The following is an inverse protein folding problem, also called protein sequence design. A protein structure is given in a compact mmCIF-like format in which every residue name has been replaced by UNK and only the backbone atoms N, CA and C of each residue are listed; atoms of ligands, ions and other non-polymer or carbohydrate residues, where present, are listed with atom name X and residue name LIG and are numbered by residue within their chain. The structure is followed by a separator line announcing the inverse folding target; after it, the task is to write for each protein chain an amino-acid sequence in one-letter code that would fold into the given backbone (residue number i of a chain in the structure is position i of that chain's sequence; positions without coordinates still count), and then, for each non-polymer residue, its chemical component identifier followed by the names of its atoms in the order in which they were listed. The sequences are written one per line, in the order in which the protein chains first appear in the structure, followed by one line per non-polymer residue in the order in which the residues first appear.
data_IF_410306290634
#
_entry.id   IF_410306290634
#
_cell.length_a   1.000
_cell.length_b   1.000
_cell.length_c   1.000
_cell.angle_alpha   90.00
_cell.angle_beta   90.00
_cell.angle_gamma   90.00
#
_symmetry.space_group_name_H-M   'P 1'
#
loop_
_entity.id
_entity.type
_entity.pdbx_description
1 polymer ?
#
# COMPACT_ATOMS: atom_id res chain seq x y z
N UNK A 1 17.82 -14.11 10.61
CA UNK A 1 16.80 -14.08 9.36
C UNK A 1 15.84 -14.03 10.25
N UNK A 2 15.03 -12.41 10.14
CA UNK A 2 13.76 -11.88 10.42
C UNK A 2 13.06 -11.32 9.18
N UNK A 3 12.75 -12.02 8.89
CA UNK A 3 11.60 -11.68 7.81
C UNK A 3 9.59 -11.43 8.39
N UNK A 4 10.08 -10.38 8.33
CA UNK A 4 8.86 -9.63 9.25
C UNK A 4 8.38 -8.75 8.37
N UNK A 5 7.98 -9.11 6.60
CA UNK A 5 7.31 -8.42 5.90
C UNK A 5 6.09 -8.29 5.87
N UNK A 6 5.14 -7.19 7.05
CA UNK A 6 4.10 -6.95 7.30
C UNK A 6 3.75 -6.10 5.88
N UNK A 7 3.86 -6.88 4.47
CA UNK A 7 3.44 -6.93 3.40
C UNK A 7 1.80 -6.93 3.42
N UNK A 8 1.41 -5.78 3.94
CA UNK A 8 -0.03 -5.23 3.42
C UNK A 8 -0.17 -6.18 2.00
N UNK A 9 -1.23 -7.03 2.01
CA UNK A 9 -1.57 -7.79 0.90
C UNK A 9 -1.64 -7.14 -0.90
N UNK A 10 -2.03 -5.49 -0.50
CA UNK A 10 -2.56 -4.68 -1.92
C UNK A 10 -1.69 -4.14 -2.38
N UNK A 11 -0.58 -4.06 -1.92
CA UNK A 11 0.87 -3.45 -2.60
C UNK A 11 1.48 -4.27 -2.78
N UNK A 12 1.42 -5.66 -2.76
CA UNK A 12 2.66 -7.00 -2.82
C UNK A 12 2.27 -7.15 -4.68
N UNK A 13 1.24 -6.92 -5.01
CA UNK A 13 0.50 -6.73 -6.72
C UNK A 13 0.30 -5.71 -7.24
N UNK A 14 1.25 -4.96 -7.99
CA UNK A 14 1.09 -3.52 -7.60
C UNK A 14 2.19 -3.40 -9.35
N UNK A 15 1.61 -2.60 -10.55
CA UNK A 15 2.27 -2.15 -11.01
C UNK A 15 3.31 -0.46 -10.49
N UNK A 16 4.23 -1.14 -10.90
CA UNK A 16 5.68 0.66 -10.07
C UNK A 16 6.17 1.18 -11.36
N UNK A 17 5.90 2.74 -11.03
CA UNK A 17 7.48 2.81 -12.10
C UNK A 17 7.85 3.74 -11.23
N UNK A 18 9.23 3.35 -10.63
CA UNK A 18 10.41 4.03 -10.07
C UNK A 18 10.80 5.50 -10.65
N UNK A 19 11.54 6.10 -9.64
CA UNK A 19 11.63 7.70 -9.82
C UNK A 19 13.41 7.17 -10.65
N UNK A 20 14.34 8.03 -11.49
CA UNK A 20 15.09 8.80 -11.66
C UNK A 20 16.27 8.53 -11.15
N UNK A 21 15.90 9.28 -9.92
CA UNK A 21 16.77 9.90 -8.59
C UNK A 21 15.98 9.43 -7.31
N UNK A 22 16.65 9.67 -6.14
CA UNK A 22 16.46 8.62 -4.70
C UNK A 22 14.72 9.73 -4.72
N UNK A 23 14.15 8.59 -4.47
CA UNK A 23 12.89 8.79 -4.49
C UNK A 23 12.45 9.49 -2.62
N UNK A 24 11.72 10.45 -3.37
CA UNK A 24 11.63 11.18 -1.92
C UNK A 24 10.19 11.89 -1.56
N UNK A 25 9.30 11.37 -2.93
CA UNK A 25 7.64 11.01 -2.45
C UNK A 25 7.42 10.09 -3.40
N UNK A 26 6.17 9.39 -3.15
CA UNK A 26 5.44 8.88 -3.99
C UNK A 26 3.79 9.07 -4.15
N UNK A 27 3.35 8.62 -5.11
CA UNK A 27 1.59 8.58 -5.24
C UNK A 27 0.97 7.02 -5.79
N UNK A 28 0.31 7.23 -4.94
CA UNK A 28 -0.51 5.27 -4.74
C UNK A 28 -1.67 5.99 -5.79
N UNK A 29 -1.66 5.77 -7.17
CA UNK A 29 -2.47 5.80 -8.20
C UNK A 29 -4.09 4.54 -7.92
N UNK A 30 -5.38 4.74 -7.68
CA UNK A 30 -6.55 3.81 -7.70
C UNK A 30 -7.18 4.07 -9.13
N UNK A 31 -7.06 2.93 -10.12
CA UNK A 31 -7.39 2.91 -11.34
C UNK A 31 -9.45 2.27 -11.09
N UNK A 32 -10.78 2.57 -11.97
CA UNK A 32 -11.40 2.77 -12.24
C UNK A 32 -11.95 1.19 -12.25
N UNK A 33 -13.31 1.11 -12.03
CA UNK A 33 -14.03 -0.40 -12.35
C UNK A 33 -13.41 -1.28 -13.75
N UNK A 34 -12.62 -2.25 -13.85
CA UNK A 34 -12.77 -2.89 -14.95
C UNK A 34 -10.95 -2.61 -15.52
N UNK A 35 -10.44 -2.01 -15.18
CA UNK A 35 -9.24 -1.40 -15.74
C UNK A 35 -8.01 -2.23 -15.22
N UNK A 36 -7.07 -1.93 -15.13
CA UNK A 36 -5.70 -2.46 -14.19
C UNK A 36 -4.74 -1.76 -13.78
N UNK A 37 -3.56 -2.28 -12.92
CA UNK A 37 -2.62 -0.94 -12.61
C UNK A 37 -1.95 -0.86 -13.60
N UNK A 38 -1.79 -1.80 -14.53
CA UNK A 38 -0.70 -1.82 -15.57
C UNK A 38 -0.84 -0.39 -16.24
N UNK A 39 -1.74 -0.41 -17.09
CA UNK A 39 -2.65 0.58 -17.90
C UNK A 39 -2.29 2.02 -17.22
N UNK A 40 -2.11 2.07 -16.65
CA UNK A 40 -1.93 3.80 -15.46
C UNK A 40 -0.76 3.72 -14.61
N UNK A 41 -0.42 2.87 -14.85
CA UNK A 41 1.67 3.04 -14.90
C UNK A 41 2.04 3.24 -15.78
N UNK A 42 2.00 2.60 -17.08
CA UNK A 42 2.38 3.65 -18.14
C UNK A 42 1.79 4.62 -18.75
N UNK A 43 0.61 5.26 -18.59
CA UNK A 43 0.55 6.12 -18.40
C UNK A 43 0.85 7.62 -17.65
N UNK A 44 1.23 6.89 -15.82
CA UNK A 44 1.68 7.93 -15.31
C UNK A 44 3.37 8.27 -15.90
N UNK A 45 3.96 6.85 -16.57
CA UNK A 45 5.39 7.52 -17.06
C UNK A 45 5.68 8.34 -17.73
N UNK A 46 4.57 9.17 -18.36
CA UNK A 46 4.70 9.91 -19.76
C UNK A 46 4.85 11.32 -18.41
N UNK A 47 4.56 11.42 -17.45
CA UNK A 47 4.16 12.62 -16.72
C UNK A 47 5.67 12.82 -15.39
N UNK A 48 6.31 11.46 -15.19
CA UNK A 48 6.95 11.42 -14.16
C UNK A 48 8.05 12.14 -13.71
N UNK A 49 7.65 12.18 -12.46
CA UNK A 49 8.77 13.36 -11.83
C UNK A 49 9.99 12.84 -11.01
N UNK A 50 11.20 13.15 -11.88
CA UNK A 50 12.35 12.04 -11.08
C UNK A 50 12.38 11.15 -9.72
N UNK A 51 12.09 12.17 -8.36
CA UNK A 51 12.19 11.78 -7.47
C UNK A 51 10.78 11.15 -6.80
N UNK A 52 9.86 11.03 -8.01
CA UNK A 52 8.54 10.28 -7.27
C UNK A 52 8.40 8.90 -7.95
N UNK A 53 7.90 8.30 -6.88
CA UNK A 53 7.75 6.59 -7.13
C UNK A 53 6.02 6.78 -7.66
N UNK A 54 5.50 5.97 -8.49
CA UNK A 54 4.57 6.40 -8.85
C UNK A 54 3.94 4.40 -8.56
N UNK A 55 2.85 4.40 -8.41
CA UNK A 55 2.46 2.92 -7.27
C UNK A 55 0.70 2.89 -8.18
N UNK A 56 0.97 2.00 -8.84
CA UNK A 56 -0.54 1.35 -9.32
C UNK A 56 -1.03 0.07 -8.46
N UNK A 57 -1.50 -0.45 -7.85
CA UNK A 57 -1.96 -1.49 -7.14
C UNK A 57 -3.28 -1.79 -7.50
N UNK A 58 -2.73 -3.23 -7.85
CA UNK A 58 -4.24 -4.40 -8.51
C UNK A 58 -5.39 -4.66 -7.36
N UNK A 59 -6.36 -4.19 -7.81
CA UNK A 59 -7.75 -4.46 -7.33
C UNK A 59 -8.15 -5.88 -7.48
N UNK A 60 -8.16 -6.37 -6.10
CA UNK A 60 -8.72 -8.07 -6.19
C UNK A 60 -9.76 -8.15 -7.31
N UNK A 61 -10.25 -9.29 -7.67
CA UNK A 61 -11.48 -9.91 -8.32
C UNK A 61 -12.43 -10.30 -7.86
N UNK A 62 -13.47 -9.33 -7.71
CA UNK A 62 -14.76 -9.66 -6.53
C UNK A 62 -15.98 -9.62 -7.35
N UNK A 63 -16.97 -9.92 -7.33
CA UNK A 63 -18.42 -9.76 -7.86
C UNK A 63 -18.73 -8.74 -7.39
N UNK A 64 -19.33 -7.92 -8.81
CA UNK A 64 -19.78 -6.51 -8.81
C UNK A 64 -21.53 -6.70 -9.16
N UNK A 65 -22.52 -6.16 -8.00
CA UNK A 65 -23.18 -6.16 -7.91
C UNK A 65 -24.34 -5.69 -9.74
N UNK A 66 -23.82 -4.22 -9.62
CA UNK A 66 -23.69 -3.57 -10.91
C UNK A 66 -24.05 -4.03 -12.03
N UNK A 67 -22.86 -5.28 -12.04
CA UNK A 67 -22.53 -5.81 -14.02
C UNK A 67 -22.87 -7.05 -13.27
N UNK A 68 -24.43 -7.16 -12.63
CA UNK A 68 -24.98 -8.57 -12.49
C UNK A 68 -24.04 -10.02 -11.97
N UNK A 69 -23.33 -9.42 -10.45
CA UNK A 69 -22.62 -10.48 -9.86
C UNK A 69 -21.15 -10.83 -10.57
N UNK A 70 -21.12 -10.69 -12.25
CA UNK A 70 -20.27 -10.69 -12.80
C UNK A 70 -18.47 -10.47 -12.03
N UNK A 71 -17.87 -11.44 -11.71
CA UNK A 71 -16.24 -11.27 -10.91
C UNK A 71 -15.37 -10.32 -12.01
N UNK A 72 -15.03 -9.52 -11.39
CA UNK A 72 -13.88 -8.51 -12.03
C UNK A 72 -13.30 -7.30 -10.88
N UNK A 73 -11.93 -6.81 -11.67
CA UNK A 73 -11.17 -6.24 -10.47
C UNK A 73 -11.97 -4.73 -9.78
N UNK A 74 -12.34 -5.15 -8.94
CA UNK A 74 -12.85 -3.97 -8.42
C UNK A 74 -12.86 -3.55 -6.79
N UNK A 75 -12.24 -2.35 -6.10
CA UNK A 75 -11.65 -2.18 -4.65
C UNK A 75 -13.22 -2.70 -3.86
N UNK A 76 -14.34 -2.43 -3.91
CA UNK A 76 -15.16 -2.63 -3.39
C UNK A 76 -16.52 -3.08 -4.28
N UNK A 77 -17.75 -3.64 -3.57
CA UNK A 77 -19.01 -3.80 -4.52
C UNK A 77 -19.57 -1.97 -5.18
N UNK A 78 -20.42 -2.13 -5.98
CA UNK A 78 -20.92 -1.35 -6.46
C UNK A 78 -22.32 -1.93 -6.90
N UNK A 79 -23.63 -1.08 -6.59
CA UNK A 79 -24.63 -1.49 -6.48
C UNK A 79 -25.35 -0.12 -7.12
N UNK A 80 -25.21 0.74 -7.74
CA UNK A 80 -25.59 1.70 -8.54
C UNK A 80 -24.64 3.11 -8.45
N UNK A 81 -24.77 4.11 -9.44
CA UNK A 81 -24.25 4.90 -9.90
C UNK A 81 -24.98 6.57 -10.03
N UNK A 82 -26.21 6.22 -9.94
CA UNK A 82 -26.59 7.31 -8.77
C UNK A 82 -26.11 8.03 -7.15
N UNK A 83 -26.17 9.09 -6.96
CA UNK A 83 -25.90 9.47 -5.81
C UNK A 83 -26.91 8.75 -4.42
N UNK A 84 -27.95 8.16 -5.16
CA UNK A 84 -29.17 7.87 -4.30
C UNK A 84 -28.83 6.16 -4.05
N UNK A 85 -27.72 5.97 -4.91
CA UNK A 85 -27.43 4.30 -4.81
C UNK A 85 -27.16 3.78 -3.40
N UNK A 86 -27.78 2.87 -3.25
CA UNK A 86 -26.96 2.07 -1.97
C UNK A 86 -25.21 1.48 -2.44
N UNK A 87 -24.38 2.05 -0.74
CA UNK A 87 -22.79 1.36 -0.84
C UNK A 87 -22.48 0.48 -0.34
N UNK A 88 -21.38 -0.05 -0.55
CA UNK A 88 -20.69 -0.98 0.20
C UNK A 88 -19.97 -0.63 1.23
N UNK A 89 -20.76 0.32 2.49
CA UNK A 89 -19.78 0.73 3.44
C UNK A 89 -18.86 0.38 4.00
N UNK A 90 -19.05 -1.69 4.17
CA UNK A 90 -17.75 -2.64 4.50
C UNK A 90 -16.79 -2.49 4.08
N UNK A 91 -17.61 -3.06 2.37
CA UNK A 91 -16.24 -3.12 1.48
C UNK A 91 -14.89 -1.55 1.05
N UNK A 92 -15.76 0.01 0.91
CA UNK A 92 -15.17 0.70 0.93
C UNK A 92 -14.09 0.57 2.59
N UNK A 93 -14.85 0.44 3.63
CA UNK A 93 -13.91 0.99 4.89
C UNK A 93 -12.69 -0.52 4.69
N UNK A 94 -13.28 -1.68 4.12
CA UNK A 94 -11.64 -2.53 4.45
C UNK A 94 -10.97 -2.32 2.94
N UNK A 95 -10.98 -1.80 1.84
CA UNK A 95 -10.57 -1.29 0.73
C UNK A 95 -9.45 0.16 1.33
N UNK A 96 -10.46 0.63 2.37
CA UNK A 96 -8.68 1.91 2.84
C UNK A 96 -8.22 1.71 3.83
N UNK A 97 -8.68 0.34 4.73
CA UNK A 97 -6.94 0.06 5.69
C UNK A 97 -6.57 -0.96 4.90
N UNK A 98 -6.95 -1.52 3.91
CA UNK A 98 -5.56 -2.02 3.11
C UNK A 98 -4.71 -1.34 2.17
N UNK A 99 -5.51 0.11 1.83
CA UNK A 99 -4.44 1.16 1.09
C UNK A 99 -3.86 2.04 2.27
N UNK A 100 -4.86 2.52 3.63
CA UNK A 100 -3.77 3.00 4.43
C UNK A 100 -2.29 2.05 4.90
N UNK A 101 -2.86 0.90 5.41
CA UNK A 101 -1.03 -0.15 5.64
C UNK A 101 -0.17 -0.03 4.64
N UNK A 102 -0.35 -0.28 3.49
CA UNK A 102 0.28 -0.39 2.56
C UNK A 102 0.93 1.41 2.05
N UNK A 103 0.31 2.55 2.50
CA UNK A 103 1.06 3.43 2.38
C UNK A 103 1.95 3.88 3.96
N UNK A 104 1.42 3.35 4.89
CA UNK A 104 2.21 3.41 6.06
C UNK A 104 3.59 2.62 5.76
N UNK A 105 3.81 1.77 5.43
CA UNK A 105 4.73 0.79 5.27
C UNK A 105 5.81 1.59 4.01
N UNK A 106 5.03 2.53 3.19
CA UNK A 106 5.81 3.00 2.27
C UNK A 106 6.44 4.34 2.79
N UNK A 107 5.67 5.02 3.74
CA UNK A 107 6.15 5.91 4.44
C UNK A 107 7.17 5.68 5.01
N UNK A 108 7.33 4.71 5.76
CA UNK A 108 8.72 3.97 6.64
C UNK A 108 10.17 4.03 4.70
N UNK A 109 9.65 3.40 4.22
CA UNK A 109 10.58 2.50 3.25
C UNK A 109 11.17 4.40 2.69
N UNK A 110 10.28 5.21 2.34
CA UNK A 110 10.79 6.74 2.09
C UNK A 110 11.56 7.73 3.51
N UNK A 111 11.28 7.18 4.57
CA UNK A 111 12.01 8.32 6.02
C UNK A 111 12.98 7.34 5.85
N UNK A 112 13.10 6.04 5.85
CA UNK A 112 14.72 4.91 6.49
C UNK A 112 15.80 6.04 5.65
N UNK A 113 17.00 6.99 6.64
CA UNK A 113 18.31 6.57 5.94
C UNK A 113 19.03 6.04 5.73
N UNK A 114 19.41 5.54 4.70
CA UNK A 114 20.22 4.52 3.81
C UNK A 114 21.29 4.39 4.76
N UNK A 115 21.48 4.82 5.23
CA UNK A 115 23.30 4.49 6.30
C UNK A 115 22.46 3.80 7.73
N UNK A 116 22.08 2.24 7.42
CA UNK A 116 22.54 1.28 8.35
C UNK A 116 22.02 1.51 10.11
N UNK A 117 21.37 2.41 10.45
CA UNK A 117 20.90 2.84 12.02
C UNK A 117 19.37 2.30 11.73
N UNK A 118 19.21 0.90 12.05
CA UNK A 118 17.79 0.29 12.40
C UNK A 118 17.65 1.04 13.72
N UNK A 119 16.47 2.54 13.36
CA UNK A 119 15.34 2.87 14.31
C UNK A 119 14.52 1.64 14.55
N UNK A 120 14.93 0.94 15.29
CA UNK A 120 14.25 -0.09 16.32
C UNK A 120 12.69 0.72 16.75
N UNK A 121 11.70 0.58 15.75
CA UNK A 121 10.41 1.11 16.18
C UNK A 121 9.39 -0.16 17.29
N UNK A 122 9.73 0.26 18.60
CA UNK A 122 8.82 0.43 19.34
C UNK A 122 7.63 1.40 19.00
N UNK A 123 6.75 0.93 18.37
CA UNK A 123 5.70 1.41 17.66
C UNK A 123 4.48 0.29 17.49
N UNK A 124 4.32 -0.14 18.89
CA UNK A 124 3.57 -1.17 18.74
C UNK A 124 2.51 -0.94 20.17
N UNK A 125 1.08 -0.34 20.08
CA UNK A 125 0.57 -0.59 21.33
C UNK A 125 0.85 -0.79 22.73
N UNK A 126 0.28 0.89 23.13
CA UNK A 126 0.44 0.44 24.52
C UNK A 126 -0.36 -0.76 25.66
N UNK A 127 -0.74 -1.68 24.74
CA UNK A 127 -1.06 -2.70 25.63
C UNK A 127 -0.74 -4.09 25.75
N UNK A 128 0.63 -4.30 26.05
CA UNK A 128 1.17 -5.69 26.06
C UNK A 128 1.75 -5.44 27.50
N UNK A 129 1.32 -6.36 28.60
CA UNK A 129 1.86 -6.46 30.20
C UNK A 129 3.03 -7.57 30.00
N UNK A 130 4.23 -6.73 29.74
CA UNK A 130 5.45 -7.57 30.30
C UNK A 130 6.52 -7.55 29.45
N UNK A 131 6.76 -5.88 29.03
CA UNK A 131 8.30 -5.84 28.58
C UNK A 131 9.25 -4.97 29.18
N UNK A 132 10.31 -5.00 29.80
CA UNK A 132 10.85 -4.32 31.08
C UNK A 132 11.67 -3.24 29.80
N UNK A 133 12.04 -2.17 30.28
CA UNK A 133 12.56 -1.11 29.38
C UNK A 133 14.04 -1.28 29.56
N UNK A 134 15.09 -1.35 28.58
CA UNK A 134 16.25 -1.28 28.71
C UNK A 134 17.17 -2.27 27.70
N UNK A 135 16.60 -3.55 27.03
CA UNK A 135 17.50 -4.05 25.91
C UNK A 135 17.78 -3.63 24.89
N UNK A 136 19.08 -2.67 25.19
CA UNK A 136 19.63 -1.89 23.73
C UNK A 136 20.47 -3.69 22.81
N UNK A 137 19.92 -4.00 22.26
CA UNK A 137 20.26 -4.75 20.82
C UNK A 137 21.75 -4.25 19.73
N UNK A 138 22.96 -4.96 20.09
CA UNK A 138 23.96 -4.49 19.79
C UNK A 138 24.23 -5.25 17.79
N UNK A 139 24.25 -4.59 16.88
CA UNK A 139 24.36 -5.18 15.78
C UNK A 139 25.67 -5.69 16.06
N UNK A 140 25.92 -7.12 14.86
CA UNK A 140 27.82 -7.22 14.99
C UNK A 140 28.01 -6.30 13.58
N UNK A 141 29.53 -6.19 13.90
CA UNK A 141 29.94 -5.32 12.65
C UNK A 141 30.62 -6.17 11.71
N UNK A 142 30.63 -5.72 10.16
CA UNK A 142 31.15 -7.00 9.42
C UNK A 142 32.38 -6.73 9.38
N UNK A 143 33.45 -7.55 8.84
CA UNK A 143 34.77 -7.74 8.76
C UNK A 143 35.69 -6.55 7.90
#
# INVERSE_FOLDING_TARGET
MCGNTMSVPLLTDAATVSGAERETAAVIFLYGLGDTGYSWAVALSTIQLPHVKYICPHAPRIPVTLNMKMVMPSWFDLMGLSPDAPEDEAGIKKAAENIKGGALSLYMALTCPPSGWHCGIELLADSAPGISPGSQCRCPHPP
#
